data_IF_672127589187
#
_entry.id   IF_672127589187
#
_cell.length_a   1.000
_cell.length_b   1.000
_cell.length_c   1.000
_cell.angle_alpha   90.00
_cell.angle_beta   90.00
_cell.angle_gamma   90.00
#
_symmetry.space_group_name_H-M   'P 1'
#
loop_
_entity.id
_entity.type
_entity.pdbx_description
1 polymer ?
#
# COMPACT_ATOMS: atom_id res chain seq x y z
N UNK A 1 7.88 -4.38 2.79
CA UNK A 1 7.82 -2.76 3.62
C UNK A 1 9.25 -2.66 3.81
N UNK A 2 9.80 -1.65 3.73
CA UNK A 2 10.93 -1.36 4.50
C UNK A 2 10.55 -0.28 5.82
N UNK A 3 11.70 -0.13 6.66
CA UNK A 3 11.23 0.84 7.29
C UNK A 3 12.56 1.95 7.02
N UNK A 4 12.77 2.95 7.86
CA UNK A 4 14.22 3.83 8.02
C UNK A 4 15.62 3.18 8.61
N UNK A 5 15.29 2.06 8.97
CA UNK A 5 16.15 0.84 9.28
C UNK A 5 16.39 0.14 8.26
N UNK A 6 16.20 -0.23 6.89
CA UNK A 6 16.29 -0.74 5.70
C UNK A 6 15.35 -2.30 6.16
N UNK A 7 14.99 -2.31 7.87
CA UNK A 7 14.48 -4.06 7.94
C UNK A 7 13.49 -3.93 7.01
N UNK A 8 13.41 -5.00 6.47
CA UNK A 8 11.82 -5.45 5.52
C UNK A 8 10.82 -6.19 6.67
N UNK A 9 9.36 -6.01 6.56
CA UNK A 9 8.48 -6.89 6.99
C UNK A 9 7.61 -7.12 6.01
N UNK A 10 7.10 -8.16 6.08
CA UNK A 10 5.34 -9.12 5.28
C UNK A 10 4.19 -8.22 6.28
N UNK A 11 3.73 -7.51 5.46
CA UNK A 11 2.57 -7.13 6.25
C UNK A 11 1.45 -6.94 5.16
N UNK A 12 -0.26 -7.33 5.70
CA UNK A 12 -1.15 -7.45 4.62
C UNK A 12 -1.62 -5.72 4.65
N UNK A 13 -1.62 -4.95 3.44
CA UNK A 13 -2.42 -3.82 2.97
C UNK A 13 -3.87 -3.92 2.40
N UNK A 14 -4.39 -3.41 3.58
CA UNK A 14 -6.09 -3.77 3.34
C UNK A 14 -6.33 -2.06 2.80
N UNK A 15 -7.54 -2.28 1.72
CA UNK A 15 -7.89 -0.78 1.15
C UNK A 15 -9.38 -1.20 0.92
N UNK A 16 -10.19 0.34 1.10
CA UNK A 16 -11.68 -0.10 1.56
C UNK A 16 -12.13 1.08 0.76
N UNK A 17 -13.34 1.78 0.75
CA UNK A 17 -13.89 2.67 0.15
C UNK A 17 -13.51 3.92 1.12
N UNK A 18 -13.32 3.51 2.50
CA UNK A 18 -13.00 5.05 3.18
C UNK A 18 -11.74 4.56 3.94
N UNK A 19 -10.48 3.67 4.07
CA UNK A 19 -9.76 3.81 4.78
C UNK A 19 -8.70 2.63 4.37
N UNK A 20 -7.15 3.48 4.49
CA UNK A 20 -5.91 2.08 4.11
C UNK A 20 -5.47 2.22 5.13
N UNK A 21 -5.51 0.76 5.42
CA UNK A 21 -5.12 -0.41 6.58
C UNK A 21 -3.65 -0.95 6.92
N UNK A 22 -3.02 -1.05 7.59
CA UNK A 22 -2.08 -1.72 7.64
C UNK A 22 -2.17 -3.14 8.51
N UNK A 23 -1.94 -4.38 8.56
CA UNK A 23 -2.51 -5.36 9.93
C UNK A 23 -0.74 -6.31 9.25
N UNK A 24 -0.61 -6.91 10.90
CA UNK A 24 0.37 -8.03 10.64
C UNK A 24 0.27 -9.10 9.93
N UNK A 25 1.52 -9.47 9.40
CA UNK A 25 1.20 -10.62 8.35
C UNK A 25 0.70 -12.03 9.06
N UNK A 26 0.69 -12.30 10.61
CA UNK A 26 0.55 -13.34 10.86
C UNK A 26 -0.78 -13.23 12.12
N UNK A 27 -0.90 -12.16 12.64
CA UNK A 27 -2.00 -11.44 14.01
C UNK A 27 -2.89 -11.28 13.01
N UNK A 28 -3.01 -10.47 11.70
CA UNK A 28 -4.27 -9.82 11.46
C UNK A 28 -4.41 -8.60 11.95
N UNK A 29 -3.35 -8.42 12.83
CA UNK A 29 -3.85 -7.05 14.10
C UNK A 29 -3.44 -6.11 13.07
N UNK A 30 -4.54 -4.81 13.89
CA UNK A 30 -4.06 -3.52 12.80
C UNK A 30 -2.38 -3.03 13.55
N UNK A 31 -1.69 -2.86 13.08
CA UNK A 31 -0.41 -1.95 13.12
C UNK A 31 -0.33 -0.76 13.35
N UNK A 32 -1.29 -0.06 13.38
CA UNK A 32 -1.21 1.82 13.15
C UNK A 32 -2.91 1.88 12.84
N UNK A 33 -3.07 3.43 13.17
CA UNK A 33 -4.73 3.88 12.78
C UNK A 33 -4.60 3.86 11.66
N UNK A 34 -5.96 3.17 10.74
CA UNK A 34 -6.07 3.44 9.51
C UNK A 34 -5.88 4.68 8.49
N UNK A 35 -5.05 4.83 7.94
CA UNK A 35 -5.40 6.29 6.98
C UNK A 35 -6.51 6.67 6.38
N UNK A 36 -7.17 7.73 6.66
CA UNK A 36 -8.65 8.06 5.57
C UNK A 36 -8.16 7.96 3.92
N UNK A 37 -9.01 7.36 3.61
CA UNK A 37 -8.50 8.04 2.07
C UNK A 37 -8.60 9.37 1.04
N UNK A 38 -9.26 9.62 1.55
CA UNK A 38 -9.10 11.46 1.84
C UNK A 38 -8.04 12.14 1.94
N UNK A 39 -7.40 11.32 2.90
CA UNK A 39 -6.04 12.02 2.85
C UNK A 39 -4.84 11.30 2.19
N UNK A 40 -4.96 10.66 1.07
CA UNK A 40 -4.52 10.52 -0.01
C UNK A 40 -4.05 11.26 -1.09
N UNK A 41 -3.08 12.08 -1.59
CA UNK A 41 -2.86 12.92 -2.28
C UNK A 41 -2.15 12.63 -3.70
N UNK A 42 -1.45 11.21 -3.87
CA UNK A 42 -0.71 11.03 -4.57
C UNK A 42 -0.33 9.65 -4.62
N UNK A 43 -0.21 8.50 -5.78
CA UNK A 43 0.51 7.33 -5.22
C UNK A 43 1.43 7.33 -6.51
N UNK A 44 2.81 6.90 -6.01
CA UNK A 44 4.13 6.85 -7.40
C UNK A 44 4.44 5.20 -7.09
N UNK A 45 4.60 4.99 -8.69
CA UNK A 45 4.58 3.37 -8.89
C UNK A 45 6.21 3.61 -9.76
N UNK A 46 7.11 2.79 -8.94
CA UNK A 46 7.99 1.73 -10.07
C UNK A 46 7.92 1.58 -11.65
N UNK A 47 8.37 2.35 -12.54
CA UNK A 47 8.57 1.66 -14.08
C UNK A 47 8.99 0.68 -13.69
N UNK A 48 9.88 -0.01 -13.07
CA UNK A 48 10.73 -1.53 -13.22
C UNK A 48 9.73 -2.51 -12.21
N UNK A 49 9.69 -3.90 -12.81
CA UNK A 49 8.65 -4.73 -12.68
C UNK A 49 9.21 -5.26 -11.25
N UNK A 50 9.38 -4.40 -10.15
CA UNK A 50 9.92 -4.86 -8.56
C UNK A 50 8.60 -4.87 -8.24
N UNK A 51 7.26 -4.07 -8.25
CA UNK A 51 6.37 -3.74 -7.17
C UNK A 51 6.38 -2.99 -6.64
N UNK A 52 7.02 -2.00 -6.14
CA UNK A 52 7.36 -0.43 -5.56
C UNK A 52 6.38 0.23 -5.68
N UNK A 53 5.70 0.86 -4.97
CA UNK A 53 4.82 1.74 -4.74
C UNK A 53 4.81 2.43 -3.49
N UNK A 54 4.60 3.87 -3.78
CA UNK A 54 4.30 4.95 -2.64
C UNK A 54 2.92 5.16 -3.24
N UNK A 55 1.89 5.56 -1.34
CA UNK A 55 1.16 5.94 -1.38
C UNK A 55 1.13 7.16 -0.67
N UNK A 56 1.34 8.48 -1.33
CA UNK A 56 1.52 9.99 -0.47
C UNK A 56 0.40 10.01 0.42
N UNK A 57 0.34 10.48 2.00
CA UNK A 57 -0.53 11.12 2.78
C UNK A 57 0.13 11.76 3.07
N UNK A 58 -0.43 13.07 3.87
CA UNK A 58 0.18 14.03 4.64
C UNK A 58 1.24 14.21 5.78
N UNK A 59 1.10 13.25 6.25
CA UNK A 59 2.23 13.08 7.56
C UNK A 59 3.41 11.63 6.78
N UNK A 60 2.94 10.67 6.73
CA UNK A 60 3.74 9.95 6.80
C UNK A 60 3.37 8.23 5.43
N UNK A 61 3.95 8.87 4.45
CA UNK A 61 3.96 7.47 3.01
C UNK A 61 3.53 6.13 3.07
N UNK A 62 3.19 5.48 2.85
CA UNK A 62 3.24 4.45 3.02
C UNK A 62 3.66 3.67 1.83
N UNK A 63 4.94 3.06 1.88
CA UNK A 63 5.84 2.87 1.17
C UNK A 63 5.74 1.14 1.45
N UNK A 64 5.66 0.90 0.11
CA UNK A 64 5.52 -1.02 0.12
C UNK A 64 6.25 -1.53 -1.28
N UNK A 65 6.31 -2.79 -1.41
CA UNK A 65 6.34 -3.59 -2.34
C UNK A 65 5.51 -4.64 -2.27
N UNK A 66 4.82 -5.25 -3.52
CA UNK A 66 4.11 -5.81 -3.53
C UNK A 66 4.22 -7.52 -4.28
N UNK A 67 4.43 -8.27 -3.46
CA UNK A 67 4.45 -9.81 -4.20
C UNK A 67 3.59 -9.78 -5.32
N UNK A 68 4.31 -10.34 -6.60
CA UNK A 68 3.43 -10.45 -7.38
C UNK A 68 4.25 -11.93 -7.91
N UNK A 69 2.96 -13.00 -7.65
CA UNK A 69 3.17 -14.40 -8.40
C UNK A 69 3.17 -13.92 -9.66
N UNK A 70 3.72 -15.13 -10.33
CA UNK A 70 3.42 -15.32 -11.67
C UNK A 70 1.96 -15.51 -12.33
N UNK A 71 2.01 -14.11 -13.28
CA UNK A 71 0.63 -13.74 -14.19
C UNK A 71 -0.40 -13.06 -12.89
N UNK A 72 0.11 -12.86 -12.00
CA UNK A 72 -0.50 -11.58 -11.43
C UNK A 72 0.15 -10.10 -11.56
N UNK A 73 -0.74 -9.36 -11.27
CA UNK A 73 -0.33 -7.99 -11.66
C UNK A 73 -1.12 -7.13 -10.44
N UNK A 74 -0.54 -7.20 -9.01
CA UNK A 74 -1.17 -6.36 -7.46
C UNK A 74 -0.82 -5.08 -7.98
N UNK A 75 0.30 -4.53 -8.20
CA UNK A 75 0.25 -3.33 -8.77
C UNK A 75 -0.83 -2.30 -9.68
N UNK A 76 -1.20 -2.90 -10.54
CA UNK A 76 -2.34 -2.37 -11.44
C UNK A 76 -3.23 -2.64 -10.93
N UNK A 77 -4.21 -3.92 -10.15
CA UNK A 77 -4.67 -3.87 -9.07
C UNK A 77 -5.05 -2.76 -8.18
N UNK A 78 -4.05 -2.66 -7.76
CA UNK A 78 -4.37 -1.79 -6.62
C UNK A 78 -4.38 -0.24 -7.11
N UNK A 79 -3.68 0.38 -8.23
CA UNK A 79 -4.20 1.28 -9.06
C UNK A 79 -5.48 1.79 -9.01
N UNK A 80 -6.07 0.63 -9.97
CA UNK A 80 -7.78 0.35 -10.45
C UNK A 80 -8.56 0.26 -9.54
N UNK A 81 -8.35 -0.67 -7.86
CA UNK A 81 -8.47 -0.20 -6.68
C UNK A 81 -8.82 1.44 -6.30
N UNK A 82 -7.39 2.05 -6.17
CA UNK A 82 -7.70 3.07 -5.84
C UNK A 82 -8.30 4.57 -6.38
N UNK A 83 -8.25 4.43 -7.90
CA UNK A 83 -8.91 5.34 -8.63
C UNK A 83 -10.20 5.26 -8.86
N UNK A 84 -10.70 3.68 -8.31
CA UNK A 84 -12.11 3.98 -8.82
C UNK A 84 -12.86 4.11 -7.21
N UNK A 85 -12.23 4.98 -6.21
CA UNK A 85 -12.74 5.58 -5.64
C UNK A 85 -12.30 7.00 -5.45
N UNK A 86 -11.62 7.38 -6.72
CA UNK A 86 -11.33 8.96 -6.91
C UNK A 86 -11.93 9.12 -8.35
N UNK A 87 -13.39 9.25 -8.22
CA UNK A 87 -14.46 10.02 -9.06
C UNK A 87 -14.17 11.97 -9.45
#
# INVERSE_FOLDING_TARGET
>A
KFNRFNKSSLRVLVITDKYIAKLDANSFKLLKEPVPLQNVSRISVCPEPNGLFIIHVADNDVVGCLKNPKEEERVGELIGVLLAQYE
#
